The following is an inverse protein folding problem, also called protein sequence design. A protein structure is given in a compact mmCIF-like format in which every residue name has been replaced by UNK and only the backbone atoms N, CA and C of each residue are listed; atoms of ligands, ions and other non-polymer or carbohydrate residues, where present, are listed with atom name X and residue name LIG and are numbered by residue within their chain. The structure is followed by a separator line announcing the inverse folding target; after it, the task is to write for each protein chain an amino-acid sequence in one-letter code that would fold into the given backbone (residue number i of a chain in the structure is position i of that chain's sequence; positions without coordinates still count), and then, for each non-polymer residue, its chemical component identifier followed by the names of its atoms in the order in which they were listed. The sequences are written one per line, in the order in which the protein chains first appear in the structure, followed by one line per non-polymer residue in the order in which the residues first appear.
data_IF_382112806025
#
_entry.id   IF_382112806025
#
_cell.length_a   1.000
_cell.length_b   1.000
_cell.length_c   1.000
_cell.angle_alpha   90.00
_cell.angle_beta   90.00
_cell.angle_gamma   90.00
#
_symmetry.space_group_name_H-M   'P 1'
#
loop_
_entity.id
_entity.type
_entity.pdbx_description
1 polymer ?
#
# COMPACT_ATOMS: atom_id res chain seq x y z
N UNK A 1 -2.04 -13.77 -24.36
CA UNK A 1 -2.21 -14.73 -23.35
C UNK A 1 -3.97 -14.21 -23.26
N UNK A 2 -5.07 -14.54 -24.04
CA UNK A 2 -6.62 -14.83 -23.73
C UNK A 2 -6.91 -15.10 -22.24
N UNK A 3 -6.70 -13.65 -21.23
CA UNK A 3 -7.67 -13.82 -20.33
C UNK A 3 -9.35 -14.54 -20.25
N UNK A 4 -9.32 -16.18 -19.91
CA UNK A 4 -10.81 -16.08 -20.42
C UNK A 4 -11.91 -16.01 -18.95
N UNK A 5 -12.69 -15.39 -18.87
CA UNK A 5 -13.72 -15.01 -17.64
C UNK A 5 -14.03 -16.36 -17.12
N UNK A 6 -14.61 -16.23 -16.12
CA UNK A 6 -15.25 -18.01 -15.47
C UNK A 6 -16.49 -17.36 -15.51
N UNK A 7 -17.47 -17.41 -15.79
CA UNK A 7 -18.85 -17.78 -15.93
C UNK A 7 -19.58 -17.80 -14.62
N UNK A 8 -19.17 -18.62 -14.20
CA UNK A 8 -19.34 -19.10 -12.59
C UNK A 8 -19.18 -18.45 -11.69
N UNK A 9 -18.13 -17.34 -11.69
CA UNK A 9 -18.14 -16.33 -10.60
C UNK A 9 -18.73 -14.72 -10.83
N UNK A 10 -19.31 -14.30 -10.14
CA UNK A 10 -19.82 -12.85 -10.12
C UNK A 10 -18.80 -11.98 -11.11
N UNK A 11 -17.43 -12.23 -11.11
CA UNK A 11 -16.59 -10.80 -11.64
C UNK A 11 -16.77 -11.59 -12.90
N UNK A 12 -16.48 -12.45 -13.49
CA UNK A 12 -16.09 -13.35 -14.58
C UNK A 12 -17.74 -13.12 -15.49
N UNK A 13 -19.08 -13.29 -14.95
CA UNK A 13 -20.14 -12.99 -15.10
C UNK A 13 -20.53 -11.34 -15.50
N UNK A 14 -19.77 -10.61 -14.93
CA UNK A 14 -19.63 -8.91 -14.90
C UNK A 14 -18.74 -8.82 -16.36
N UNK A 15 -17.95 -9.57 -16.51
CA UNK A 15 -16.58 -9.35 -17.20
C UNK A 15 -17.27 -9.97 -18.54
N UNK A 16 -18.16 -10.29 -18.90
CA UNK A 16 -19.29 -11.24 -19.96
C UNK A 16 -19.51 -9.90 -20.40
N UNK A 17 -20.86 -10.07 -19.24
CA UNK A 17 -21.92 -8.80 -19.52
C UNK A 17 -20.89 -7.46 -20.34
N UNK A 18 -20.19 -7.03 -19.66
CA UNK A 18 -19.26 -5.71 -20.49
C UNK A 18 -19.27 -6.28 -21.62
N UNK A 19 -18.25 -7.60 -22.03
CA UNK A 19 -17.74 -7.66 -23.22
C UNK A 19 -18.88 -8.23 -24.47
N UNK A 20 -19.84 -8.60 -23.78
CA UNK A 20 -21.41 -8.94 -24.81
C UNK A 20 -21.89 -7.46 -25.27
N UNK A 21 -21.80 -6.41 -24.15
CA UNK A 21 -22.59 -4.96 -24.67
C UNK A 21 -21.81 -3.72 -25.06
N UNK A 22 -19.99 -4.36 -25.18
CA UNK A 22 -19.31 -3.49 -26.05
C UNK A 22 -19.28 -4.41 -28.07
N UNK A 23 -19.33 -5.54 -27.70
CA UNK A 23 -19.43 -6.13 -28.57
C UNK A 23 -20.50 -5.36 -29.87
N UNK A 24 -21.62 -5.90 -29.03
CA UNK A 24 -23.28 -5.20 -29.44
C UNK A 24 -23.41 -3.99 -29.85
N UNK A 25 -22.36 -2.28 -28.98
CA UNK A 25 -22.10 -1.17 -29.71
C UNK A 25 -20.73 -1.81 -31.02
N UNK A 26 -20.48 -2.26 -31.04
CA UNK A 26 -19.46 -2.30 -31.92
C UNK A 26 -20.16 -2.32 -33.46
N UNK A 27 -21.37 -3.72 -33.43
CA UNK A 27 -21.64 -4.22 -34.21
C UNK A 27 -22.95 -3.54 -34.86
N UNK A 28 -23.13 -2.19 -34.30
CA UNK A 28 -24.06 -1.48 -34.14
C UNK A 28 -23.54 -0.68 -35.05
N UNK A 29 -22.63 0.70 -34.62
CA UNK A 29 -22.12 1.58 -34.78
C UNK A 29 -21.04 1.98 -36.20
N UNK A 30 -20.11 0.50 -36.03
CA UNK A 30 -18.97 0.69 -36.47
C UNK A 30 -17.55 1.21 -36.26
N UNK A 31 -17.41 2.49 -35.07
CA UNK A 31 -16.84 2.85 -34.96
C UNK A 31 -16.64 3.18 -32.97
N UNK A 32 -15.23 2.68 -32.72
CA UNK A 32 -15.35 2.82 -31.17
C UNK A 32 -13.84 3.79 -30.92
N UNK A 33 -13.81 4.48 -30.08
CA UNK A 33 -14.57 4.88 -28.78
C UNK A 33 -15.45 6.23 -28.65
N UNK A 34 -16.81 6.18 -28.38
CA UNK A 34 -17.90 7.07 -28.33
C UNK A 34 -18.10 7.68 -27.30
N UNK A 35 -19.48 8.56 -26.95
CA UNK A 35 -20.25 8.78 -25.40
C UNK A 35 -21.21 7.60 -25.61
N UNK A 36 -21.79 6.71 -26.12
CA UNK A 36 -22.37 5.66 -25.81
C UNK A 36 -21.44 4.91 -24.85
N UNK A 37 -20.23 4.63 -25.34
CA UNK A 37 -19.59 3.43 -24.41
C UNK A 37 -18.36 4.09 -22.93
N UNK A 38 -18.70 5.62 -22.87
CA UNK A 38 -18.81 5.73 -21.84
C UNK A 38 -20.32 5.78 -20.65
N UNK A 39 -21.93 5.82 -21.27
CA UNK A 39 -22.77 5.63 -20.52
C UNK A 39 -22.89 3.93 -20.50
N UNK A 40 -22.63 2.72 -21.11
CA UNK A 40 -22.49 1.41 -20.77
C UNK A 40 -21.62 0.99 -19.68
N UNK A 41 -20.13 2.16 -19.80
CA UNK A 41 -19.12 1.61 -18.90
C UNK A 41 -20.25 2.00 -17.07
N UNK A 42 -20.62 3.31 -17.76
CA UNK A 42 -21.58 4.05 -16.64
C UNK A 42 -22.44 3.09 -15.81
N UNK A 43 -23.14 2.77 -16.47
CA UNK A 43 -24.52 1.67 -15.95
C UNK A 43 -23.90 0.24 -15.41
N UNK A 44 -23.17 -0.32 -16.41
CA UNK A 44 -21.96 -1.13 -16.08
C UNK A 44 -21.58 -1.31 -14.69
N UNK A 45 -20.90 -0.06 -14.17
CA UNK A 45 -20.13 -0.03 -12.72
C UNK A 45 -21.23 0.54 -11.98
N UNK A 46 -22.20 0.71 -12.21
CA UNK A 46 -23.25 0.85 -11.68
C UNK A 46 -24.46 -0.51 -10.91
N UNK A 47 -24.14 -1.39 -11.95
CA UNK A 47 -24.63 -2.70 -11.49
C UNK A 47 -23.94 -3.66 -10.85
N UNK A 48 -22.38 -3.23 -11.11
CA UNK A 48 -21.53 -4.27 -10.51
C UNK A 48 -20.64 -3.72 -9.41
N UNK A 49 -20.66 -3.34 -8.37
CA UNK A 49 -20.56 -2.88 -7.20
C UNK A 49 -18.84 -4.17 -7.10
N UNK A 50 -17.99 -4.21 -7.26
CA UNK A 50 -16.56 -4.44 -6.66
C UNK A 50 -16.07 -3.27 -5.41
N UNK A 51 -17.03 -3.59 -4.26
CA UNK A 51 -17.02 -3.31 -3.26
C UNK A 51 -15.92 -3.93 -2.71
N UNK A 52 -14.63 -4.01 -2.60
CA UNK A 52 -13.75 -5.28 -2.15
C UNK A 52 -14.56 -5.05 -0.11
N UNK A 53 -15.34 -6.02 0.00
CA UNK A 53 -15.82 -6.87 0.67
C UNK A 53 -14.82 -6.49 2.02
N UNK A 54 -14.75 -4.84 2.93
CA UNK A 54 -13.80 -4.65 3.50
C UNK A 54 -14.22 -5.31 5.01
N UNK A 55 -14.43 -6.48 5.01
CA UNK A 55 -14.37 -7.02 6.69
C UNK A 55 -12.77 -7.48 6.61
N UNK A 56 -12.49 -5.86 7.17
CA UNK A 56 -11.24 -6.00 8.57
C UNK A 56 -11.43 -5.84 9.14
N UNK A 57 -11.38 -6.30 9.83
CA UNK A 57 -11.67 -6.42 11.45
C UNK A 57 -10.42 -6.00 12.11
N UNK A 58 -11.26 -4.42 13.03
CA UNK A 58 -10.25 -3.63 13.42
C UNK A 58 -9.85 -4.34 14.93
N UNK A 59 -8.72 -4.46 14.88
CA UNK A 59 -8.11 -4.97 16.11
C UNK A 59 -7.35 -3.82 16.77
N UNK A 60 -7.33 -3.74 18.25
CA UNK A 60 -6.76 -2.75 18.60
C UNK A 60 -5.55 -3.35 19.48
N UNK A 61 -4.09 -3.00 18.83
CA UNK A 61 -3.14 -3.14 19.23
C UNK A 61 -2.16 -2.65 20.29
N UNK A 62 -2.45 -1.55 20.64
CA UNK A 62 -1.72 -0.93 21.60
C UNK A 62 -2.55 0.81 21.61
N UNK A 63 -2.14 1.49 22.35
CA UNK A 63 -2.66 2.44 22.47
C UNK A 63 -1.23 3.95 22.55
N UNK A 64 -1.55 4.44 21.57
CA UNK A 64 -1.10 6.00 21.93
C UNK A 64 -1.34 7.09 22.10
N UNK A 65 -0.16 8.00 22.33
CA UNK A 65 -0.85 9.29 22.65
C UNK A 65 -0.55 10.45 21.54
N UNK A 66 -1.15 10.73 20.47
CA UNK A 66 -1.40 12.11 19.86
C UNK A 66 -1.14 13.24 20.39
N UNK A 67 -0.35 13.87 19.87
CA UNK A 67 0.21 15.22 20.50
C UNK A 67 -0.34 16.07 19.09
N UNK A 68 -0.88 16.79 18.84
CA UNK A 68 -1.09 17.67 17.79
C UNK A 68 -0.58 19.39 18.23
N UNK A 69 -0.02 19.94 17.96
CA UNK A 69 0.38 21.11 18.03
C UNK A 69 0.35 22.03 16.68
N UNK A 70 -0.10 23.73 16.49
CA UNK A 70 -0.36 24.20 15.02
C UNK A 70 -0.09 25.29 16.01
N UNK A 71 0.64 26.35 14.68
CA UNK A 71 0.79 27.79 14.77
C UNK A 71 0.37 28.26 14.00
N UNK A 72 0.21 29.53 13.31
CA UNK A 72 0.55 30.48 12.30
C UNK A 72 1.18 29.72 11.16
N UNK A 73 2.15 28.83 11.04
CA UNK A 73 3.17 28.48 10.10
C UNK A 73 3.33 27.26 10.41
N UNK A 74 2.64 26.20 11.33
CA UNK A 74 2.82 24.81 10.94
C UNK A 74 2.05 24.00 11.58
N UNK A 75 1.53 22.73 11.33
CA UNK A 75 0.93 21.88 12.33
C UNK A 75 1.69 21.08 12.18
N UNK A 76 1.78 20.38 13.21
CA UNK A 76 2.49 18.84 13.27
C UNK A 76 1.66 17.89 14.73
N UNK A 77 1.85 17.04 13.62
CA UNK A 77 1.27 15.77 14.48
C UNK A 77 2.19 14.75 15.39
N UNK A 78 2.48 14.38 16.47
CA UNK A 78 3.53 13.60 16.85
C UNK A 78 2.92 12.26 17.63
N UNK A 79 3.80 10.85 17.68
CA UNK A 79 3.27 9.90 18.12
C UNK A 79 3.93 9.74 19.54
N UNK A 80 3.42 9.52 20.89
CA UNK A 80 4.43 9.02 22.06
C UNK A 80 3.88 7.26 22.52
N UNK A 81 4.35 6.64 23.24
CA UNK A 81 3.92 5.63 23.77
C UNK A 81 3.39 5.73 25.21
N UNK A 82 3.24 6.81 25.92
CA UNK A 82 2.75 7.30 26.80
C UNK A 82 2.09 8.93 26.90
N UNK A 83 1.74 9.57 27.96
CA UNK A 83 1.25 10.43 28.02
C UNK A 83 2.24 11.74 28.52
N UNK A 84 3.05 11.29 29.82
CA UNK A 84 4.20 11.51 30.37
C UNK A 84 5.19 11.83 29.00
N UNK A 85 5.50 11.12 28.52
CA UNK A 85 6.90 11.64 27.28
C UNK A 85 5.90 12.62 26.13
N UNK A 86 4.74 12.72 25.60
CA UNK A 86 4.07 14.02 24.89
C UNK A 86 4.03 14.66 25.98
N UNK A 87 3.42 15.41 27.23
CA UNK A 87 3.88 16.26 27.53
C UNK A 87 4.89 16.57 27.59
N UNK A 88 6.10 15.92 28.57
CA UNK A 88 7.59 16.47 28.66
C UNK A 88 8.18 17.14 26.92
N UNK A 89 7.77 16.41 26.00
CA UNK A 89 8.07 16.94 24.99
C UNK A 89 7.31 18.42 24.29
N UNK A 90 5.84 18.51 24.73
CA UNK A 90 5.14 19.84 24.68
C UNK A 90 5.63 21.32 25.25
N UNK A 91 6.17 20.35 27.36
CA UNK A 91 6.45 21.39 27.65
C UNK A 91 8.09 22.04 27.35
N UNK A 92 8.96 20.82 27.37
CA UNK A 92 10.23 21.24 26.15
C UNK A 92 9.96 22.13 25.10
N UNK A 93 9.07 22.20 24.44
CA UNK A 93 9.02 23.22 23.28
C UNK A 93 8.75 24.62 23.76
N UNK A 94 7.87 24.30 24.82
CA UNK A 94 7.40 25.88 25.40
C UNK A 94 8.21 26.39 26.31
N UNK A 95 9.04 25.34 26.48
CA UNK A 95 10.91 26.09 27.31
C UNK A 95 11.62 26.90 26.09
N UNK A 96 11.75 25.87 25.29
CA UNK A 96 12.50 26.79 24.17
C UNK A 96 11.97 27.71 23.79
N UNK A 97 10.66 27.92 23.54
CA UNK A 97 9.53 29.37 22.97
C UNK A 97 9.56 30.45 24.35
N UNK A 98 9.91 30.20 25.64
CA UNK A 98 9.45 31.10 26.78
C UNK A 98 9.64 32.38 26.27
N UNK A 99 10.83 32.98 25.88
CA UNK A 99 10.96 34.19 25.38
C UNK A 99 9.88 34.96 24.89
N UNK A 100 9.05 33.77 24.37
CA UNK A 100 7.18 34.65 23.92
C UNK A 100 6.15 35.02 24.93
N UNK A 101 6.22 34.43 26.14
CA UNK A 101 5.73 34.67 27.45
C UNK A 101 6.17 35.23 28.81
N UNK A 102 7.98 35.07 28.51
CA UNK A 102 8.50 35.88 29.82
C UNK A 102 8.51 37.07 30.16
N UNK A 103 7.60 37.32 31.22
CA UNK A 103 7.46 38.58 32.18
C UNK A 103 6.31 39.36 31.56
N UNK A 104 5.26 38.47 30.75
CA UNK A 104 3.65 38.94 31.06
C UNK A 104 2.81 38.59 32.38
N UNK A 105 1.77 38.70 32.38
CA UNK A 105 1.01 38.57 33.24
C UNK A 105 1.18 37.27 34.27
N UNK A 106 1.79 37.76 35.36
CA UNK A 106 1.98 36.02 35.92
C UNK A 106 2.69 35.11 35.58
N UNK A 107 3.31 35.20 34.36
CA UNK A 107 4.56 34.63 33.90
C UNK A 107 6.03 35.10 34.22
N UNK A 108 6.81 33.58 35.01
CA UNK A 108 8.21 34.17 35.48
C UNK A 108 8.93 34.26 33.93
N UNK A 109 10.31 35.66 34.67
CA UNK A 109 11.11 35.34 33.61
C UNK A 109 11.90 33.98 33.07
N UNK A 110 11.67 33.03 33.72
CA UNK A 110 12.42 31.56 33.53
C UNK A 110 11.53 30.47 33.68
N UNK A 111 11.82 29.57 32.15
CA UNK A 111 10.55 28.97 32.08
C UNK A 111 10.72 27.73 33.79
N UNK A 112 9.68 27.30 34.33
CA UNK A 112 9.75 26.33 35.41
C UNK A 112 10.26 25.24 34.85
N UNK A 113 10.62 24.56 35.81
CA UNK A 113 11.08 23.03 35.81
C UNK A 113 10.00 21.84 35.87
N UNK A 114 8.92 22.30 36.25
CA UNK A 114 7.99 21.77 36.17
C UNK A 114 7.04 21.56 35.25
N UNK A 115 6.92 20.38 34.14
CA UNK A 115 6.73 20.34 32.66
C UNK A 115 4.89 20.75 32.81
N UNK A 116 3.73 20.39 33.67
CA UNK A 116 3.13 21.23 33.31
C UNK A 116 2.65 22.91 33.90
N UNK A 117 2.91 23.27 34.63
CA UNK A 117 3.16 24.37 35.04
C UNK A 117 3.73 25.08 33.87
N UNK A 118 4.66 24.83 33.34
CA UNK A 118 5.40 25.44 32.44
C UNK A 118 4.60 25.33 30.86
N UNK A 119 3.66 23.91 30.62
CA UNK A 119 3.01 23.91 29.37
C UNK A 119 0.84 25.31 29.86
N UNK A 120 1.08 25.08 31.11
CA UNK A 120 -0.56 26.06 31.82
C UNK A 120 -0.05 27.41 31.18
N UNK A 121 1.45 27.70 31.92
CA UNK A 121 1.91 28.59 31.89
C UNK A 121 1.89 29.69 29.98
N UNK A 122 2.75 28.77 29.40
CA UNK A 122 3.03 29.08 28.01
C UNK A 122 1.50 29.25 27.16
N UNK A 123 0.70 28.52 27.19
CA UNK A 123 -0.64 27.90 26.16
C UNK A 123 -1.67 29.10 27.16
N UNK A 124 -1.80 28.94 28.48
CA UNK A 124 -2.77 29.97 29.30
C UNK A 124 -3.62 30.24 28.55
N UNK A 125 -4.86 31.15 29.24
CA UNK A 125 -5.74 31.47 28.88
C UNK A 125 -5.75 31.78 27.47
N UNK A 126 -6.81 31.42 26.06
CA UNK A 126 -7.14 31.66 25.13
C UNK A 126 -7.08 32.88 24.62
N UNK A 127 -7.00 33.92 25.72
CA UNK A 127 -7.61 35.28 25.16
C UNK A 127 -6.73 35.63 24.45
N UNK A 128 -5.57 35.45 24.84
CA UNK A 128 -4.29 36.16 23.79
C UNK A 128 -3.41 35.53 22.96
N UNK A 129 -3.55 34.35 22.41
CA UNK A 129 -2.87 33.39 21.66
C UNK A 129 -3.93 32.69 20.75
N UNK A 130 -4.39 33.09 19.53
CA UNK A 130 -5.69 32.75 19.03
C UNK A 130 -5.36 32.10 17.81
N UNK A 131 -3.22 32.28 17.31
CA UNK A 131 -2.98 31.07 16.12
C UNK A 131 -1.92 30.37 16.35
N UNK A 132 -1.83 29.95 18.07
CA UNK A 132 -0.94 28.65 18.88
C UNK A 132 -1.52 28.11 19.88
N UNK A 133 -1.85 26.55 19.48
CA UNK A 133 -2.68 25.64 20.61
C UNK A 133 -2.03 24.07 20.35
N UNK A 134 -2.78 23.48 21.06
CA UNK A 134 -2.43 22.03 21.25
C UNK A 134 -3.39 20.94 21.62
N UNK A 135 -3.27 20.07 20.75
CA UNK A 135 -4.65 18.82 21.53
C UNK A 135 -3.82 17.42 21.85
N UNK A 136 -3.79 17.06 23.01
CA UNK A 136 -3.21 15.58 23.67
C UNK A 136 -4.45 14.78 23.75
N UNK A 137 -4.84 13.50 22.88
CA UNK A 137 -5.50 12.74 23.12
C UNK A 137 -4.86 10.90 22.97
N UNK A 138 -5.36 10.49 23.71
CA UNK A 138 -5.52 8.35 23.45
C UNK A 138 -5.88 8.81 22.51
N UNK A 139 -5.51 7.76 21.07
CA UNK A 139 -5.58 6.77 20.25
C UNK A 139 -5.27 5.45 20.47
N UNK A 140 -6.66 4.87 20.13
CA UNK A 140 -6.24 3.36 20.50
C UNK A 140 -5.67 2.80 18.47
N UNK A 141 -4.27 2.09 18.71
CA UNK A 141 -4.13 2.25 17.16
C UNK A 141 -4.01 0.73 17.24
N UNK A 142 -5.24 0.52 16.07
CA UNK A 142 -5.64 -0.65 15.61
C UNK A 142 -4.88 -1.23 14.25
N UNK A 143 -4.96 -2.40 14.19
CA UNK A 143 -4.15 -2.82 13.25
C UNK A 143 -5.34 -3.69 12.58
N UNK A 144 -5.63 -3.51 10.95
CA UNK A 144 -6.20 -4.32 10.51
C UNK A 144 -6.17 -5.14 9.99
N UNK A 145 -6.53 -6.47 10.77
CA UNK A 145 -6.51 -7.72 10.49
C UNK A 145 -7.69 -8.31 9.43
N UNK A 146 -6.68 -8.84 8.43
CA UNK A 146 -7.60 -9.54 7.14
C UNK A 146 -8.26 -10.52 8.45
N UNK A 147 -9.33 -11.37 8.15
CA UNK A 147 -10.08 -12.58 8.50
C UNK A 147 -8.69 -13.55 8.97
N UNK A 148 -8.66 -14.22 10.03
CA UNK A 148 -6.73 -15.16 9.33
C UNK A 148 -7.28 -16.38 8.56
N UNK A 149 -6.80 -16.49 7.73
CA UNK A 149 -6.61 -17.18 6.55
C UNK A 149 -5.59 -18.16 6.88
N UNK A 150 -6.44 -19.82 6.95
CA UNK A 150 -5.69 -20.35 7.23
C UNK A 150 -4.33 -20.77 5.68
N UNK A 151 -3.48 -19.44 5.97
CA UNK A 151 -2.71 -19.56 4.55
C UNK A 151 -1.50 -20.46 4.90
N UNK A 152 -1.79 -21.60 3.92
CA UNK A 152 0.00 -22.64 4.12
C UNK A 152 0.40 -22.67 3.08
N UNK A 153 1.65 -22.38 2.86
CA UNK A 153 2.36 -22.58 1.71
C UNK A 153 2.49 -23.78 0.82
N UNK A 154 2.12 -24.90 1.81
CA UNK A 154 2.57 -26.30 1.30
C UNK A 154 0.65 -26.63 0.47
N UNK A 155 -0.09 -25.98 0.50
CA UNK A 155 -1.55 -25.93 -0.32
C UNK A 155 -1.44 -25.26 -1.52
N UNK A 156 -1.43 -25.75 -2.30
CA UNK A 156 -1.56 -24.86 -3.61
C UNK A 156 -2.62 -23.97 -4.13
N UNK A 157 -4.53 -24.97 -3.19
CA UNK A 157 -5.47 -23.87 -3.89
C UNK A 157 -5.09 -22.53 -2.59
N UNK A 158 -4.60 -22.92 -1.50
CA UNK A 158 -4.75 -21.46 -0.49
C UNK A 158 -3.83 -20.48 -1.40
N UNK A 159 -3.18 -21.12 -1.80
CA UNK A 159 -1.80 -20.09 -2.34
C UNK A 159 -2.36 -19.27 -3.54
N UNK A 160 -3.18 -20.12 -4.47
CA UNK A 160 -3.75 -19.12 -5.79
C UNK A 160 -5.01 -18.17 -4.98
N UNK A 161 -5.41 -18.56 -4.66
CA UNK A 161 -6.59 -17.78 -3.78
C UNK A 161 -5.77 -16.64 -3.20
N UNK A 162 -4.96 -16.61 -2.21
CA UNK A 162 -3.82 -15.81 -1.57
C UNK A 162 -3.52 -14.43 -2.60
N UNK A 163 -2.95 -15.28 -3.74
CA UNK A 163 -2.61 -14.50 -5.33
C UNK A 163 -3.27 -14.17 -5.86
N UNK A 164 -4.64 -14.67 -5.94
CA UNK A 164 -5.94 -13.98 -6.38
C UNK A 164 -6.18 -13.06 -6.23
N UNK A 165 -5.67 -12.37 -4.59
CA UNK A 165 -6.94 -11.62 -3.39
C UNK A 165 -5.76 -10.29 -3.33
N UNK A 166 -4.65 -10.90 -4.27
CA UNK A 166 -3.19 -9.73 -3.79
C UNK A 166 -3.99 -8.27 -4.74
N UNK A 167 -3.46 -7.13 -3.67
CA UNK A 167 -3.80 -5.54 -3.98
C UNK A 167 -2.72 -4.68 -4.38
N UNK A 168 -2.58 -4.04 -6.06
CA UNK A 168 -1.63 -3.53 -5.93
C UNK A 168 -1.97 -1.68 -5.21
N UNK A 169 -1.55 -1.50 -4.24
CA UNK A 169 -1.47 0.38 -4.45
C UNK A 169 -0.61 1.20 -5.26
N UNK A 170 -1.53 2.04 -6.05
CA UNK A 170 -0.52 2.61 -7.11
C UNK A 170 0.38 4.02 -5.81
N UNK A 171 1.49 4.41 -6.40
CA UNK A 171 1.45 6.06 -5.66
C UNK A 171 0.42 6.54 -5.82
N UNK A 172 0.14 7.66 -4.86
CA UNK A 172 -1.21 8.49 -5.65
C UNK A 172 -0.69 9.94 -6.02
N UNK A 173 0.47 10.71 -5.33
CA UNK A 173 1.40 11.69 -5.88
C UNK A 173 2.70 11.75 -5.57
N UNK A 174 3.92 11.87 -6.69
CA UNK A 174 5.06 11.87 -6.75
C UNK A 174 5.70 12.86 -5.28
N UNK A 175 5.20 13.60 -4.85
CA UNK A 175 5.21 14.53 -3.48
C UNK A 175 4.39 13.42 -2.08
N UNK A 176 4.08 12.18 -2.31
CA UNK A 176 3.42 11.34 -1.40
C UNK A 176 4.72 10.51 -0.46
N UNK A 177 4.76 10.46 0.71
CA UNK A 177 4.88 9.90 1.20
C UNK A 177 5.49 8.34 0.97
N UNK A 178 4.12 7.74 0.83
CA UNK A 178 3.32 6.59 0.34
C UNK A 178 4.23 6.16 -0.82
N UNK A 179 4.87 4.74 -0.88
CA UNK A 179 5.38 4.03 -1.89
C UNK A 179 4.62 2.90 -2.61
N UNK A 180 4.62 2.82 -3.81
CA UNK A 180 3.72 1.88 -4.44
C UNK A 180 4.36 0.31 -3.74
N UNK A 181 3.16 -0.17 -4.01
CA UNK A 181 3.27 -1.57 -3.48
C UNK A 181 2.13 -3.03 -3.68
N UNK A 182 3.10 -3.71 -3.71
CA UNK A 182 1.93 -5.00 -3.82
C UNK A 182 1.68 -5.43 -2.25
N UNK A 183 0.20 -5.83 -2.16
CA UNK A 183 -0.03 -6.34 -0.54
C UNK A 183 -0.43 -7.91 -1.11
N UNK A 184 0.31 -8.60 -0.86
CA UNK A 184 -0.32 -10.40 -1.13
C UNK A 184 -0.19 -10.67 0.42
N UNK A 185 -1.76 -11.40 1.04
CA UNK A 185 -1.55 -12.35 2.63
C UNK A 185 -1.11 -11.38 3.67
N UNK A 186 -1.04 -10.12 2.97
CA UNK A 186 -0.86 -8.59 4.61
C UNK A 186 0.72 -8.54 3.97
N UNK A 187 1.70 -9.17 3.45
CA UNK A 187 2.91 -8.78 2.96
C UNK A 187 2.56 -8.05 2.10
N UNK A 188 3.71 -6.96 2.92
CA UNK A 188 3.34 -5.46 1.75
C UNK A 188 5.73 -5.59 1.15
N UNK A 189 5.03 -5.62 -0.58
CA UNK A 189 6.71 -5.68 -0.99
C UNK A 189 6.31 -4.54 -2.05
N UNK A 190 7.01 -3.57 -1.67
CA UNK A 190 7.70 -2.42 -2.70
C UNK A 190 8.74 -2.52 -3.49
N UNK A 191 8.68 -2.43 -4.58
CA UNK A 191 9.68 -2.40 -5.55
C UNK A 191 9.77 -0.48 -6.66
N UNK A 192 10.79 -0.41 -6.38
CA UNK A 192 11.00 1.36 -6.59
C UNK A 192 12.19 2.16 -7.08
N UNK A 193 12.35 2.69 -7.87
CA UNK A 193 13.79 3.18 -8.13
C UNK A 193 14.73 4.49 -6.60
N UNK A 194 15.39 3.50 -6.46
CA UNK A 194 16.17 4.27 -5.54
C UNK A 194 17.29 5.23 -5.74
N UNK A 195 16.87 6.71 -5.83
CA UNK A 195 17.79 7.36 -6.17
C UNK A 195 19.32 7.79 -5.71
N UNK A 196 19.68 7.30 -4.17
CA UNK A 196 21.05 7.53 -3.40
C UNK A 196 22.06 6.15 -4.07
N UNK A 197 20.74 5.02 -4.13
CA UNK A 197 21.44 3.34 -4.37
C UNK A 197 21.76 3.46 -5.90
N UNK A 198 21.40 4.36 -6.97
CA UNK A 198 20.97 4.38 -8.29
C UNK A 198 20.73 3.09 -8.86
N UNK A 199 19.91 2.31 -8.24
CA UNK A 199 19.20 1.06 -8.28
C UNK A 199 17.55 0.57 -8.05
N UNK A 200 17.22 -0.41 -8.67
CA UNK A 200 15.36 -1.02 -7.94
C UNK A 200 15.68 -1.15 -6.73
N UNK A 201 15.28 -1.12 -6.18
CA UNK A 201 14.66 -1.16 -4.26
C UNK A 201 13.76 -2.30 -3.97
N UNK A 202 13.96 -3.51 -3.38
CA UNK A 202 12.93 -4.30 -2.93
C UNK A 202 12.73 -4.21 -1.54
N UNK A 203 11.75 -3.82 -1.33
CA UNK A 203 12.04 -3.88 0.40
C UNK A 203 10.34 -4.50 0.92
N UNK A 204 10.56 -5.64 1.64
CA UNK A 204 9.41 -6.05 2.51
C UNK A 204 8.77 -6.00 3.64
N UNK A 205 7.74 -5.39 3.68
CA UNK A 205 7.26 -5.15 5.19
C UNK A 205 6.04 -6.19 5.83
N UNK A 206 5.94 -6.31 7.15
CA UNK A 206 5.71 -7.83 7.19
C UNK A 206 4.51 -7.03 8.20
N UNK A 207 4.39 -5.54 8.59
CA UNK A 207 3.51 -4.68 9.08
C UNK A 207 2.04 -5.17 9.39
N UNK A 208 1.52 -5.82 8.59
CA UNK A 208 0.11 -6.71 7.53
C UNK A 208 0.47 -7.91 7.64
N UNK A 209 1.42 -8.68 7.71
CA UNK A 209 1.50 -10.10 7.63
C UNK A 209 0.80 -10.95 8.14
N UNK A 210 -0.03 -12.14 7.31
CA UNK A 210 -0.66 -12.61 8.36
C UNK A 210 0.61 -14.01 8.81
N UNK A 211 0.25 -14.20 10.25
CA UNK A 211 0.96 -14.71 11.53
C UNK A 211 1.41 -15.82 11.08
N UNK A 212 0.88 -16.69 10.23
CA UNK A 212 1.55 -18.60 9.62
C UNK A 212 2.73 -17.97 8.92
N UNK A 213 2.55 -17.01 8.02
CA UNK A 213 3.79 -16.70 7.33
C UNK A 213 5.12 -16.35 7.61
N UNK A 214 4.91 -15.71 9.21
CA UNK A 214 5.66 -15.07 9.85
C UNK A 214 6.72 -16.10 10.42
N UNK A 215 8.10 -16.26 10.28
CA UNK A 215 9.22 -17.21 11.05
C UNK A 215 9.34 -16.47 12.16
N UNK A 216 9.52 -17.61 13.07
CA UNK A 216 9.93 -16.83 14.60
C UNK A 216 11.43 -16.02 14.82
N UNK A 217 11.86 -15.79 13.37
CA UNK A 217 13.37 -14.55 12.98
C UNK A 217 12.34 -13.67 12.54
N UNK A 218 11.70 -13.32 12.86
CA UNK A 218 10.25 -12.29 12.08
C UNK A 218 10.71 -11.78 10.57
N UNK A 219 10.98 -12.94 10.08
CA UNK A 219 10.51 -12.99 8.33
C UNK A 219 9.92 -13.65 7.69
N UNK A 220 10.06 -13.99 6.21
CA UNK A 220 8.84 -14.59 5.64
C UNK A 220 9.77 -15.93 4.97
N UNK A 221 9.46 -16.47 4.15
CA UNK A 221 9.52 -17.70 3.28
C UNK A 221 9.43 -16.67 1.93
N UNK A 222 10.94 -16.74 1.49
CA UNK A 222 10.95 -15.57 0.38
C UNK A 222 11.84 -16.02 -0.79
N UNK A 223 11.52 -16.10 -2.12
CA UNK A 223 12.70 -16.10 -3.19
C UNK A 223 12.37 -15.24 -4.31
N UNK A 224 13.58 -14.60 -4.77
CA UNK A 224 13.70 -13.85 -5.68
C UNK A 224 13.82 -14.15 -7.04
N UNK A 225 13.77 -14.25 -8.05
CA UNK A 225 13.70 -15.00 -9.41
C UNK A 225 14.00 -13.52 -10.32
N UNK A 226 15.48 -13.37 -10.82
CA UNK A 226 15.49 -12.41 -11.99
C UNK A 226 15.14 -13.24 -13.25
N UNK A 227 14.14 -13.19 -14.05
CA UNK A 227 13.86 -14.25 -15.28
C UNK A 227 13.94 -15.41 -15.09
N UNK A 228 14.73 -16.45 -15.25
CA UNK A 228 14.67 -17.77 -14.89
C UNK A 228 15.64 -18.13 -14.34
N UNK A 229 16.76 -17.33 -12.78
CA UNK A 229 17.04 -17.24 -12.17
C UNK A 229 17.20 -17.16 -10.91
N UNK A 230 17.41 -18.18 -9.67
CA UNK A 230 17.01 -17.69 -8.41
C UNK A 230 18.43 -16.57 -7.84
N UNK A 231 17.52 -15.31 -7.61
CA UNK A 231 19.05 -14.43 -6.71
C UNK A 231 19.36 -14.30 -5.66
N UNK A 232 18.48 -14.74 -5.19
CA UNK A 232 18.01 -14.69 -3.48
C UNK A 232 16.52 -15.96 -2.97
N UNK A 233 17.17 -16.78 -2.15
CA UNK A 233 16.16 -17.92 -1.26
C UNK A 233 16.34 -18.22 -0.11
N UNK A 234 15.41 -17.85 0.55
CA UNK A 234 14.98 -18.16 2.37
C UNK A 234 14.95 -19.23 2.60
N UNK A 235 14.45 -20.35 1.68
CA UNK A 235 13.84 -21.34 1.28
C UNK A 235 15.50 -22.39 1.41
N UNK A 236 15.60 -23.21 2.39
CA UNK A 236 16.54 -23.93 2.43
C UNK A 236 16.96 -24.55 1.26
N UNK A 237 17.96 -25.41 1.08
CA UNK A 237 18.17 -25.84 -0.17
C UNK A 237 17.32 -26.49 -1.11
N UNK A 238 16.86 -26.00 -2.01
CA UNK A 238 15.75 -26.62 -2.78
C UNK A 238 16.09 -27.75 -3.57
N UNK A 239 15.81 -29.41 -2.99
CA UNK A 239 15.29 -30.51 -3.91
C UNK A 239 15.30 -30.27 -5.71
N UNK A 240 16.51 -30.42 -6.60
CA UNK A 240 17.12 -30.04 -7.30
C UNK A 240 15.78 -30.47 -8.39
N UNK A 241 15.27 -29.03 -9.49
CA UNK A 241 13.84 -29.17 -10.05
C UNK A 241 14.46 -30.61 -11.37
N UNK A 242 13.61 -31.09 -11.06
CA UNK A 242 13.17 -32.48 -11.76
C UNK A 242 13.55 -31.56 -13.45
N UNK A 243 14.75 -32.51 -14.33
CA UNK A 243 14.79 -31.71 -15.90
C UNK A 243 13.21 -31.76 -16.39
N UNK A 244 13.65 -30.48 -16.84
CA UNK A 244 12.07 -30.27 -17.79
C UNK A 244 12.33 -30.93 -19.09
N UNK A 245 11.90 -31.64 -19.42
CA UNK A 245 11.50 -32.76 -21.15
C UNK A 245 12.17 -31.90 -21.71
N UNK A 246 13.04 -32.53 -22.39
CA UNK A 246 13.70 -31.79 -23.72
C UNK A 246 12.73 -30.94 -24.92
N UNK A 247 11.50 -32.02 -24.84
CA UNK A 247 10.42 -31.18 -25.79
C UNK A 247 9.95 -29.66 -25.39
N UNK A 248 9.76 -29.14 -24.58
CA UNK A 248 9.38 -27.72 -23.85
C UNK A 248 10.12 -27.16 -24.28
N UNK A 249 11.45 -26.93 -24.27
CA UNK A 249 12.79 -26.76 -24.80
C UNK A 249 12.82 -26.20 -26.37
N UNK A 250 12.45 -27.45 -26.69
CA UNK A 250 12.22 -27.40 -28.42
C UNK A 250 10.94 -26.18 -28.74
N UNK A 251 10.19 -25.91 -28.13
CA UNK A 251 8.79 -25.35 -28.75
C UNK A 251 9.33 -23.86 -28.68
N UNK A 252 10.07 -23.91 -27.55
CA UNK A 252 10.57 -22.39 -27.38
C UNK A 252 11.09 -21.62 -29.00
N UNK A 253 12.16 -22.49 -29.24
CA UNK A 253 13.03 -22.29 -30.39
C UNK A 253 12.30 -22.44 -32.17
N UNK A 254 10.67 -22.75 -32.03
CA UNK A 254 10.04 -22.68 -33.06
C UNK A 254 9.29 -21.12 -32.94
N UNK A 255 9.08 -21.03 -32.04
CA UNK A 255 7.87 -19.37 -31.63
C UNK A 255 9.21 -18.53 -32.16
N UNK A 256 10.37 -18.52 -32.05
CA UNK A 256 11.11 -17.41 -32.30
C UNK A 256 11.77 -17.29 -33.64
N UNK A 257 11.42 -18.54 -34.19
CA UNK A 257 11.63 -18.31 -36.12
C UNK A 257 10.44 -18.25 -36.68
N UNK A 258 9.11 -17.88 -36.50
CA UNK A 258 8.09 -17.55 -37.11
C UNK A 258 8.22 -16.08 -37.03
N UNK A 259 8.60 -15.17 -35.53
CA UNK A 259 8.48 -13.81 -35.86
C UNK A 259 9.62 -13.39 -36.78
N UNK A 260 10.78 -13.63 -36.97
CA UNK A 260 11.93 -13.07 -37.96
C UNK A 260 11.28 -13.51 -39.30
N UNK A 261 10.40 -13.79 -39.75
CA UNK A 261 10.04 -14.06 -41.38
C UNK A 261 8.92 -13.25 -41.33
N UNK A 262 8.29 -12.91 -40.64
CA UNK A 262 7.15 -11.95 -40.92
C UNK A 262 7.52 -10.77 -41.33
N UNK A 263 8.33 -10.38 -40.83
CA UNK A 263 8.73 -8.13 -40.68
C UNK A 263 9.33 -8.31 -42.35
N UNK A 264 9.46 -9.33 -43.03
CA UNK A 264 10.69 -8.71 -44.48
C UNK A 264 9.48 -8.55 -45.69
N UNK A 265 8.47 -8.13 -45.98
CA UNK A 265 7.85 -8.28 -46.86
C UNK A 265 6.69 -7.77 -47.44
N UNK A 266 7.02 -5.95 -46.91
CA UNK A 266 6.45 -5.33 -48.22
C UNK A 266 6.78 -3.51 -48.15
N UNK A 267 7.28 -3.73 -49.16
CA UNK A 267 7.71 -2.19 -50.24
C UNK A 267 8.25 -2.39 -51.46
N UNK A 268 7.48 -1.86 -52.34
CA UNK A 268 7.47 -0.97 -53.70
C UNK A 268 6.72 -1.99 -54.09
N UNK A 269 5.81 -1.39 -55.51
CA UNK A 269 5.55 -0.27 -55.78
C UNK A 269 5.05 -0.33 -57.18
N UNK A 270 3.87 0.44 -57.39
CA UNK A 270 3.28 0.65 -58.84
C UNK A 270 2.16 1.02 -58.92
#
# INVERSE_FOLDING_TARGET
MLITPNPATPEGEAIIDLAGKLDALQARTGEWPGADTVDILGDWLSRFAFATSKALTRQVTGRAWVLRRWDRHSDEVTLWSDEASALAALAQHARSSWDNVAGTDGVPYHPPADDQTAIDLYYGPKEHRGDEDYTLSAEDIARCVHTPRRLSLADDTACAQANSAAVFHPMADPGDEGLPCIELAGILVFAYLDPDLRAVRVSVHLDTADQQLVRPDHTVPLQVEVEDATVFSTLGARPAPARVPAWKARLRRLTDRTALHAAGAQRKGG
#
